data_IF_158123956690
#
_entry.id   IF_158123956690
#
_cell.length_a   1.000
_cell.length_b   1.000
_cell.length_c   1.000
_cell.angle_alpha   90.00
_cell.angle_beta   90.00
_cell.angle_gamma   90.00
#
_symmetry.space_group_name_H-M   'P 1'
#
loop_
_entity.id
_entity.type
_entity.pdbx_description
1 polymer ?
#
# COMPACT_ATOMS: atom_id res chain seq x y z
N UNK A 1 -3.89 -20.92 -7.59
CA UNK A 1 -2.61 -20.98 -8.46
C UNK A 1 -2.38 -19.86 -7.57
N UNK A 2 -0.72 -19.36 -8.31
CA UNK A 2 -0.13 -18.30 -7.87
C UNK A 2 -0.60 -17.08 -8.96
N UNK A 3 -0.87 -16.19 -8.91
CA UNK A 3 -0.95 -14.99 -9.72
C UNK A 3 0.14 -14.70 -10.65
N UNK A 4 1.44 -14.77 -10.24
CA UNK A 4 2.31 -14.52 -11.24
C UNK A 4 2.18 -15.77 -12.08
N UNK A 5 2.35 -17.10 -12.09
CA UNK A 5 2.56 -18.19 -13.40
C UNK A 5 1.73 -17.98 -14.55
N UNK A 6 0.71 -16.53 -14.54
CA UNK A 6 0.02 -16.38 -15.91
C UNK A 6 1.08 -15.36 -16.76
N UNK A 7 1.87 -14.63 -16.05
CA UNK A 7 2.69 -14.24 -16.62
C UNK A 7 3.62 -14.30 -17.52
N UNK A 8 3.63 -15.82 -17.77
CA UNK A 8 4.98 -16.16 -18.33
C UNK A 8 6.08 -16.12 -18.39
N UNK A 9 6.97 -15.70 -19.45
CA UNK A 9 7.74 -15.03 -19.84
C UNK A 9 7.83 -13.46 -20.18
N UNK A 10 6.49 -12.92 -19.86
CA UNK A 10 6.85 -11.25 -19.84
C UNK A 10 6.67 -10.76 -18.51
N UNK A 11 7.03 -11.80 -17.51
CA UNK A 11 7.08 -11.10 -15.60
C UNK A 11 7.82 -10.30 -15.29
N UNK A 12 9.47 -10.59 -16.11
CA UNK A 12 10.46 -9.83 -15.41
C UNK A 12 10.41 -8.91 -16.89
N UNK A 13 9.91 -8.37 -17.58
CA UNK A 13 9.64 -7.01 -18.44
C UNK A 13 8.60 -6.63 -17.68
N UNK A 14 7.36 -6.83 -17.97
CA UNK A 14 6.61 -6.27 -16.57
C UNK A 14 7.08 -5.80 -15.23
N UNK A 15 8.08 -6.04 -14.41
CA UNK A 15 8.27 -5.59 -13.82
C UNK A 15 9.57 -4.56 -13.88
N UNK A 16 10.42 -4.67 -14.81
CA UNK A 16 11.44 -3.68 -15.31
C UNK A 16 10.44 -2.34 -15.82
N UNK A 17 9.38 -2.34 -16.50
CA UNK A 17 8.35 -1.58 -17.49
C UNK A 17 8.13 -0.77 -15.85
N UNK A 18 7.61 -1.71 -14.71
CA UNK A 18 7.09 -1.00 -13.46
C UNK A 18 7.90 0.11 -12.74
N UNK A 19 9.05 -0.96 -12.78
CA UNK A 19 10.41 -0.25 -11.71
C UNK A 19 10.87 1.13 -12.20
N UNK A 20 10.81 1.25 -13.79
CA UNK A 20 10.70 2.43 -14.77
C UNK A 20 9.68 3.32 -14.11
N UNK A 21 8.66 3.38 -13.24
CA UNK A 21 7.58 4.38 -13.41
C UNK A 21 8.16 4.74 -11.67
N UNK A 22 8.32 6.25 -11.46
CA UNK A 22 8.52 6.56 -10.33
C UNK A 22 7.26 6.88 -9.72
N UNK A 23 7.11 6.38 -8.29
CA UNK A 23 6.37 6.70 -7.41
C UNK A 23 6.30 8.18 -7.03
N UNK A 24 4.84 8.59 -6.02
CA UNK A 24 5.16 10.02 -5.76
C UNK A 24 5.88 10.31 -4.89
N UNK A 25 6.76 11.60 -4.77
CA UNK A 25 7.65 12.33 -3.70
C UNK A 25 6.72 12.39 -2.58
N UNK A 26 7.10 12.53 -1.16
CA UNK A 26 6.88 12.80 -0.16
C UNK A 26 6.51 14.28 -0.30
N UNK A 27 6.92 15.04 -0.92
CA UNK A 27 6.57 16.41 -1.31
C UNK A 27 5.21 16.75 -2.19
N UNK A 28 5.27 15.87 -3.17
CA UNK A 28 3.56 15.66 -3.68
C UNK A 28 2.33 15.02 -3.21
N UNK A 29 2.82 14.09 -2.28
CA UNK A 29 1.95 13.50 -1.60
C UNK A 29 1.27 14.69 -0.22
N UNK A 30 2.39 15.53 0.22
CA UNK A 30 2.07 16.66 1.76
C UNK A 30 1.10 17.35 0.66
N UNK A 31 0.77 17.78 -0.54
CA UNK A 31 -0.10 18.45 -1.29
C UNK A 31 -1.55 18.05 -1.42
N UNK A 32 -2.08 16.69 -0.73
CA UNK A 32 -3.03 16.09 -1.32
C UNK A 32 -4.04 16.06 0.10
N UNK A 33 -5.29 16.76 0.23
CA UNK A 33 -5.78 16.98 0.66
C UNK A 33 -7.05 16.72 1.21
N UNK A 34 -6.89 15.66 0.80
CA UNK A 34 -7.84 14.17 0.46
C UNK A 34 -7.72 13.73 1.60
N UNK A 35 -8.32 12.88 2.45
CA UNK A 35 -8.18 11.48 3.52
C UNK A 35 -8.00 10.73 2.64
N UNK A 36 -6.92 9.74 3.42
CA UNK A 36 -6.15 9.03 2.78
C UNK A 36 -5.08 7.74 3.91
N UNK A 37 -6.33 6.47 3.50
CA UNK A 37 -5.76 5.16 4.29
C UNK A 37 -4.52 4.84 3.23
N UNK A 38 -3.38 4.03 4.29
CA UNK A 38 -2.86 3.29 3.62
C UNK A 38 -2.49 2.28 4.27
N UNK A 39 -2.68 0.94 3.64
CA UNK A 39 -2.26 -0.54 3.47
C UNK A 39 -0.79 -1.04 3.80
N UNK A 40 -0.87 -1.97 5.14
CA UNK A 40 1.05 -2.38 4.98
C UNK A 40 0.96 -3.72 5.75
N UNK A 41 1.64 -4.79 4.92
CA UNK A 41 1.59 -6.21 5.41
C UNK A 41 3.10 -5.59 6.32
N UNK A 42 3.00 -6.11 7.62
CA UNK A 42 4.24 -5.92 8.30
C UNK A 42 5.57 -6.93 8.37
N UNK A 43 4.74 -8.19 7.66
CA UNK A 43 5.80 -9.27 7.47
C UNK A 43 6.29 -9.52 5.89
N UNK A 44 5.66 -8.44 5.46
CA UNK A 44 6.54 -8.17 4.01
C UNK A 44 7.45 -8.32 3.32
N UNK A 45 8.61 -8.74 3.08
CA UNK A 45 10.00 -8.59 2.62
C UNK A 45 9.99 -7.91 1.82
N UNK A 46 8.89 -7.36 0.54
CA UNK A 46 9.12 -6.50 -0.28
C UNK A 46 8.59 -5.24 -0.30
N UNK A 47 7.60 -4.79 0.31
CA UNK A 47 6.90 -3.88 0.39
C UNK A 47 6.56 -3.43 1.96
N UNK A 48 8.50 -2.93 2.74
CA UNK A 48 8.20 -2.48 3.87
C UNK A 48 7.63 -1.31 4.67
N UNK A 49 7.01 -1.65 5.94
CA UNK A 49 6.04 -0.48 6.35
C UNK A 49 6.61 0.44 6.85
N UNK A 50 7.81 0.55 6.54
CA UNK A 50 8.39 2.06 6.67
C UNK A 50 8.01 2.87 5.97
N UNK A 51 8.22 2.77 4.70
CA UNK A 51 7.88 3.03 3.25
C UNK A 51 6.17 3.44 3.02
N UNK A 52 5.32 2.27 4.01
CA UNK A 52 3.85 2.84 3.94
C UNK A 52 3.77 4.17 5.28
N UNK A 53 4.55 4.25 6.43
CA UNK A 53 4.32 4.77 7.54
C UNK A 53 4.96 6.36 6.82
N UNK A 54 5.83 6.34 6.13
CA UNK A 54 6.53 7.56 5.58
C UNK A 54 5.20 8.64 4.79
N UNK A 55 4.72 7.59 4.09
CA UNK A 55 3.96 8.06 3.13
C UNK A 55 2.45 8.72 3.80
N UNK A 56 2.06 7.53 5.04
CA UNK A 56 0.88 8.46 5.73
C UNK A 56 1.26 9.42 6.64
N UNK A 57 2.54 9.81 6.97
CA UNK A 57 3.21 10.96 7.60
C UNK A 57 3.22 12.04 6.92
N UNK A 58 3.48 11.75 5.11
CA UNK A 58 3.56 12.94 4.26
C UNK A 58 2.23 13.44 4.07
N UNK A 59 1.04 12.30 4.25
CA UNK A 59 -0.48 13.02 3.57
C UNK A 59 -0.73 13.67 5.03
N UNK A 60 -1.53 14.98 4.67
CA UNK A 60 -2.00 15.64 5.73
C UNK A 60 -2.86 14.74 6.48
N UNK A 61 -3.66 14.45 5.60
CA UNK A 61 -5.29 13.14 6.51
C UNK A 61 -4.35 12.07 6.10
N UNK A 62 -3.41 11.13 6.21
CA UNK A 62 -3.17 10.23 6.15
C UNK A 62 -3.24 9.27 7.16
N UNK A 63 -3.61 8.10 7.22
CA UNK A 63 -3.54 7.26 8.39
C UNK A 63 -3.25 5.72 7.90
N UNK A 64 -2.34 4.85 8.38
CA UNK A 64 -2.00 3.36 8.49
C UNK A 64 -2.93 2.53 8.94
N UNK A 65 -2.89 1.81 7.75
CA UNK A 65 -3.83 0.61 8.53
C UNK A 65 -2.92 -0.75 8.38
N UNK A 66 -2.53 -1.86 9.47
CA UNK A 66 -1.70 -3.19 9.41
C UNK A 66 -2.08 -4.04 9.08
N UNK A 67 -1.75 -4.62 8.80
CA UNK A 67 -2.32 -6.38 8.61
C UNK A 67 -0.74 -7.42 8.55
N UNK A 68 -0.87 -8.78 8.07
CA UNK A 68 0.28 -9.67 8.00
C UNK A 68 -0.14 -10.51 6.47
N UNK A 69 0.69 -10.64 5.78
CA UNK A 69 0.27 -11.73 4.37
C UNK A 69 0.29 -12.92 5.17
N UNK A 70 0.64 -13.51 6.61
CA UNK A 70 -0.32 -14.39 6.95
C UNK A 70 -1.44 -14.24 7.12
N UNK A 71 -1.72 -12.89 7.44
CA UNK A 71 -3.45 -13.06 7.79
C UNK A 71 -4.26 -13.04 6.61
N UNK A 72 -3.22 -12.11 5.31
CA UNK A 72 -3.75 -12.34 4.00
C UNK A 72 -3.81 -13.52 3.07
N UNK A 73 -3.06 -14.45 3.04
CA UNK A 73 -3.27 -15.45 3.02
C UNK A 73 -4.45 -16.47 3.80
N UNK A 74 -4.95 -16.09 4.72
CA UNK A 74 -5.94 -16.74 5.50
C UNK A 74 -7.37 -16.31 5.05
N UNK A 75 -7.21 -14.66 5.04
CA UNK A 75 -8.53 -14.48 4.15
C UNK A 75 -8.14 -13.13 3.47
N UNK A 76 -8.01 -13.43 1.72
CA UNK A 76 -8.18 -12.44 1.21
C UNK A 76 -8.19 -10.68 1.05
N UNK A 77 -9.69 -10.46 1.86
CA UNK A 77 -9.78 -9.30 2.16
C UNK A 77 -9.21 -8.40 3.30
N UNK A 78 -8.72 -9.11 4.22
CA UNK A 78 -7.83 -8.35 5.12
C UNK A 78 -6.95 -6.92 5.02
N UNK A 79 -6.32 -7.00 3.90
CA UNK A 79 -5.27 -5.73 3.58
C UNK A 79 -6.17 -4.86 3.33
N UNK A 80 -7.65 -5.47 2.73
CA UNK A 80 -8.25 -4.57 1.78
C UNK A 80 -9.29 -3.98 3.10
N UNK A 81 -9.65 -4.78 3.92
CA UNK A 81 -10.12 -4.27 5.63
C UNK A 81 -9.27 -3.16 6.05
N UNK A 82 -8.06 -3.48 6.33
CA UNK A 82 -7.02 -2.57 7.00
C UNK A 82 -6.71 -1.32 6.37
N UNK A 83 -7.15 -1.09 4.67
CA UNK A 83 -7.02 0.03 4.29
C UNK A 83 -8.23 0.89 4.29
N UNK A 84 -9.19 0.60 4.26
CA UNK A 84 -10.51 0.69 4.35
C UNK A 84 -10.97 1.58 5.54
N UNK A 85 -10.54 1.14 6.78
CA UNK A 85 -10.72 1.20 8.38
C UNK A 85 -9.91 2.21 8.28
N UNK A 86 -8.68 2.52 7.61
CA UNK A 86 -7.65 3.43 7.92
C UNK A 86 -8.03 4.78 7.14
N UNK A 87 -8.81 4.48 5.48
CA UNK A 87 -9.09 5.62 5.45
C UNK A 87 -10.90 6.27 5.68
N UNK A 88 -11.30 5.42 6.91
CA UNK A 88 -12.91 6.03 7.23
C UNK A 88 -11.95 6.69 8.51
N UNK A 89 -11.14 6.48 9.15
CA UNK A 89 -10.28 6.76 10.16
C UNK A 89 -9.88 8.19 9.79
N UNK A 90 -9.19 8.46 8.54
CA UNK A 90 -8.87 9.91 8.21
C UNK A 90 -10.09 10.64 7.49
N UNK A 91 -11.24 10.28 7.48
CA UNK A 91 -12.33 10.79 6.75
C UNK A 91 -12.89 11.29 7.85
N UNK A 92 -12.62 11.01 9.28
CA UNK A 92 -13.37 11.57 10.63
C UNK A 92 -12.64 12.55 11.10
N UNK A 93 -10.86 12.80 10.93
CA UNK A 93 -10.55 13.78 11.16
C UNK A 93 -9.98 15.29 10.20
N UNK A 94 -10.89 15.97 11.18
CA UNK A 94 -11.12 17.49 10.14
C UNK A 94 -9.85 18.60 10.47
#
# INVERSE_FOLDING_TARGET
DRAWRRHGDGLADGLRAAAGRPSPTLAELARLDVPAGIGTCTDDPVHPTKVAAEWAGALPRGVLGETTLTALGADRESLGRATVLAFLRASKTR
#
